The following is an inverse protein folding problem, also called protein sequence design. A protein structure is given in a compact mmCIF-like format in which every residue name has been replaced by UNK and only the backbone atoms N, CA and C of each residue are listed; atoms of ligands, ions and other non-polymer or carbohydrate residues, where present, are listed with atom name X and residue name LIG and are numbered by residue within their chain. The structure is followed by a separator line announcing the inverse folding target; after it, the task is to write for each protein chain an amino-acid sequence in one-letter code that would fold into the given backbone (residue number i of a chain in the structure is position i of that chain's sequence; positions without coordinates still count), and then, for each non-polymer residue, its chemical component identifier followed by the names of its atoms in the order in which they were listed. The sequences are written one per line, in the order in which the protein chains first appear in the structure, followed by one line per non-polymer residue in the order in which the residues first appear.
data_IF_499822060034
#
_entry.id   IF_499822060034
#
_cell.length_a   1.000
_cell.length_b   1.000
_cell.length_c   1.000
_cell.angle_alpha   90.00
_cell.angle_beta   90.00
_cell.angle_gamma   90.00
#
_symmetry.space_group_name_H-M   'P 1'
#
loop_
_entity.id
_entity.type
_entity.pdbx_description
1 polymer ?
#
# COMPACT_ATOMS: atom_id res chain seq x y z
N UNK A 1 23.09 -10.12 -11.99
CA UNK A 1 22.38 -9.32 -12.53
C UNK A 1 21.38 -9.20 -11.56
N UNK A 2 20.99 -8.54 -10.52
CA UNK A 2 20.19 -8.54 -9.49
C UNK A 2 18.70 -8.18 -10.06
N UNK A 3 18.20 -9.30 -10.24
CA UNK A 3 16.47 -9.22 -10.44
C UNK A 3 15.90 -8.54 -9.89
N UNK A 4 15.19 -6.87 -10.29
CA UNK A 4 14.42 -6.26 -9.48
C UNK A 4 13.31 -6.83 -8.93
N UNK A 5 12.72 -7.59 -7.87
CA UNK A 5 11.72 -8.52 -7.55
C UNK A 5 10.48 -6.99 -7.19
N UNK A 6 10.01 -7.05 -8.27
CA UNK A 6 9.21 -6.09 -8.26
C UNK A 6 7.71 -6.83 -7.39
N UNK A 7 7.70 -6.12 -6.19
CA UNK A 7 6.84 -6.17 -5.33
C UNK A 7 5.03 -5.78 -5.68
N UNK A 8 4.67 -7.15 -6.21
CA UNK A 8 3.38 -6.15 -6.27
C UNK A 8 2.59 -6.11 -4.93
N UNK A 9 1.66 -5.21 -5.17
CA UNK A 9 1.06 -4.76 -4.23
C UNK A 9 -0.42 -4.28 -4.25
N UNK A 10 -1.22 -5.01 -3.67
CA UNK A 10 -2.52 -5.19 -3.81
C UNK A 10 -3.30 -4.09 -3.49
N UNK A 11 -4.33 -3.75 -4.14
CA UNK A 11 -4.83 -2.13 -4.32
C UNK A 11 -5.95 -2.55 -3.25
N UNK A 12 -5.67 -3.18 -2.34
CA UNK A 12 -6.62 -2.77 -0.61
C UNK A 12 -5.15 -1.93 0.20
N UNK A 13 -4.45 -2.51 -0.14
CA UNK A 13 -2.85 -2.20 0.79
C UNK A 13 -2.57 -0.84 0.52
N UNK A 14 -2.58 -0.77 -0.83
CA UNK A 14 -2.48 1.10 -1.05
C UNK A 14 -3.67 1.88 -0.48
N UNK A 15 -4.92 1.59 -1.05
CA UNK A 15 -5.96 2.32 -0.14
C UNK A 15 -5.67 2.25 1.81
N UNK A 16 -5.47 1.10 1.75
CA UNK A 16 -5.16 1.34 3.77
C UNK A 16 -4.26 2.37 3.86
N UNK A 17 -2.70 2.34 2.94
CA UNK A 17 -1.66 3.17 3.67
C UNK A 17 -2.24 4.62 2.99
N UNK A 18 -3.09 4.43 2.16
CA UNK A 18 -3.20 6.09 1.60
C UNK A 18 -4.20 6.68 3.06
N UNK A 19 -4.93 5.71 3.36
CA UNK A 19 -5.77 6.37 4.80
C UNK A 19 -4.87 6.53 6.13
N UNK A 20 -3.72 5.75 6.60
CA UNK A 20 -2.99 6.45 7.50
C UNK A 20 -2.58 7.30 7.26
N UNK A 21 -1.41 7.82 6.02
CA UNK A 21 -0.84 8.85 5.25
C UNK A 21 -1.73 9.88 5.97
N UNK A 22 -2.80 10.17 5.78
CA UNK A 22 -3.76 10.78 5.60
C UNK A 22 -4.31 11.00 7.43
N UNK A 23 -4.44 10.34 8.29
CA UNK A 23 -4.91 9.90 9.70
C UNK A 23 -3.36 10.74 10.47
N UNK A 24 -2.05 10.28 9.55
CA UNK A 24 -0.76 10.68 10.29
C UNK A 24 -1.03 12.12 10.27
N UNK A 25 -1.33 13.01 8.86
CA UNK A 25 -1.13 13.99 8.89
C UNK A 25 -2.27 14.99 9.28
N UNK A 26 -3.09 14.36 9.12
CA UNK A 26 -4.57 14.93 10.44
C UNK A 26 -3.95 15.13 11.67
N UNK A 27 -2.80 13.89 12.79
CA UNK A 27 -2.58 13.94 14.08
C UNK A 27 -1.38 14.73 13.94
N UNK A 28 -1.28 15.78 12.75
CA UNK A 28 0.34 16.55 12.91
C UNK A 28 1.36 15.56 12.90
N UNK A 29 1.23 14.29 12.59
CA UNK A 29 2.73 13.35 12.67
C UNK A 29 2.72 12.96 11.75
N UNK A 30 4.44 12.80 11.18
CA UNK A 30 4.68 12.01 9.91
C UNK A 30 4.23 10.80 9.62
N UNK A 31 4.13 10.45 8.56
CA UNK A 31 3.19 9.10 8.23
C UNK A 31 5.06 8.00 8.10
N UNK A 32 4.63 7.06 8.70
CA UNK A 32 5.74 6.17 8.01
C UNK A 32 6.55 6.08 6.61
N UNK A 33 7.23 5.95 6.52
CA UNK A 33 8.48 6.25 5.04
C UNK A 33 7.87 4.51 4.24
N UNK A 34 7.68 3.35 5.02
CA UNK A 34 7.11 2.31 4.78
C UNK A 34 5.93 2.65 3.57
N UNK A 35 4.79 2.76 4.72
CA UNK A 35 3.15 3.11 4.64
C UNK A 35 3.37 4.38 3.28
N UNK A 36 4.21 5.29 2.95
CA UNK A 36 4.28 6.57 2.37
C UNK A 36 4.84 6.08 1.11
N UNK A 37 5.05 5.03 0.90
CA UNK A 37 6.00 4.75 -0.43
C UNK A 37 4.28 3.73 -0.65
N UNK A 38 4.09 2.89 0.13
CA UNK A 38 2.94 1.74 -0.77
C UNK A 38 1.98 2.76 -0.91
N UNK A 39 1.52 3.80 0.01
CA UNK A 39 0.55 4.68 -0.46
C UNK A 39 0.92 5.13 -1.77
N UNK A 40 2.06 5.55 -2.46
CA UNK A 40 2.64 6.05 -3.58
C UNK A 40 2.27 5.34 -4.79
N UNK A 41 2.53 4.05 -4.42
CA UNK A 41 2.49 2.73 -5.48
C UNK A 41 1.49 2.74 -6.27
N UNK A 42 1.61 2.83 -7.45
CA UNK A 42 0.24 2.48 -8.53
C UNK A 42 -0.17 1.35 -8.24
N UNK A 43 -1.36 1.30 -8.01
CA UNK A 43 -2.06 -0.03 -7.80
C UNK A 43 -2.02 -0.80 -9.15
N UNK A 44 -1.76 -2.47 -9.24
CA UNK A 44 -1.30 -2.69 -11.03
C UNK A 44 -2.73 -3.41 -11.08
N UNK A 45 -3.31 -2.91 -11.80
CA UNK A 45 -4.85 -3.35 -12.53
C UNK A 45 -5.31 -5.49 -12.38
N UNK A 46 -3.97 -5.83 -12.60
CA UNK A 46 -3.69 -7.49 -13.09
C UNK A 46 -4.22 -8.36 -11.43
N UNK A 47 -4.46 -7.43 -10.69
CA UNK A 47 -4.64 -8.61 -9.30
C UNK A 47 -6.26 -7.97 -8.57
N UNK A 48 -7.42 -7.75 -9.48
CA UNK A 48 -8.58 -8.16 -8.62
C UNK A 48 -8.92 -9.56 -8.44
N UNK A 49 -7.98 -10.32 -7.30
CA UNK A 49 -8.17 -11.09 -6.61
C UNK A 49 -8.68 -11.06 -5.71
N UNK A 50 -9.51 -10.37 -4.96
CA UNK A 50 -10.09 -10.83 -3.63
C UNK A 50 -9.72 -12.35 -2.93
N UNK A 51 -8.64 -12.77 -2.44
CA UNK A 51 -9.17 -13.82 -1.71
C UNK A 51 -9.48 -13.21 -0.37
N UNK A 52 -10.58 -13.21 0.22
CA UNK A 52 -11.09 -13.52 1.63
C UNK A 52 -10.55 -14.88 2.43
N UNK A 53 -9.54 -14.33 3.18
CA UNK A 53 -9.08 -15.29 4.61
C UNK A 53 -10.66 -15.86 5.11
N UNK A 54 -10.79 -16.99 5.02
CA UNK A 54 -11.72 -17.86 5.60
C UNK A 54 -11.58 -17.86 7.10
N UNK A 55 -12.26 -17.38 7.83
CA UNK A 55 -12.41 -17.27 9.71
C UNK A 55 -13.47 -18.60 9.59
#
# INVERSE_FOLDING_TARGET
MAEKKTVKVPRQVIEIARLHVEAARRAGRKPDAGVARIADARPDPGNDNPTPAPA
#
